data_IF_249265354926
#
_entry.id   IF_249265354926
#
_cell.length_a   1.000
_cell.length_b   1.000
_cell.length_c   1.000
_cell.angle_alpha   90.00
_cell.angle_beta   90.00
_cell.angle_gamma   90.00
#
_symmetry.space_group_name_H-M   'P 1'
#
loop_
_entity.id
_entity.type
_entity.pdbx_description
1 polymer ?
#
# COMPACT_ATOMS: atom_id res chain seq x y z
N UNK A 1 1.24 -9.47 -6.04
CA UNK A 1 2.89 -10.05 -5.63
C UNK A 1 2.82 -9.72 -4.60
N UNK A 2 4.38 -10.27 -3.83
CA UNK A 2 4.39 -9.84 -2.31
C UNK A 2 5.68 -8.91 -2.46
N UNK A 3 6.30 -9.18 -3.06
CA UNK A 3 7.82 -8.31 -4.00
C UNK A 3 7.80 -7.74 -5.25
N UNK A 4 8.87 -7.11 -5.58
CA UNK A 4 9.12 -7.05 -6.82
C UNK A 4 10.82 -7.67 -6.64
N UNK A 5 11.06 -8.73 -7.58
CA UNK A 5 12.72 -9.04 -7.32
C UNK A 5 13.82 -8.30 -7.73
N UNK A 6 13.73 -6.61 -7.80
CA UNK A 6 14.90 -5.70 -8.16
C UNK A 6 15.74 -4.98 -7.26
N UNK A 7 16.74 -4.39 -7.89
CA UNK A 7 17.30 -3.28 -6.93
C UNK A 7 16.91 -2.41 -6.16
N UNK A 8 17.53 -1.74 -5.02
CA UNK A 8 16.99 -0.53 -4.34
C UNK A 8 16.66 0.39 -5.12
N UNK A 9 17.86 1.03 -6.02
CA UNK A 9 17.94 1.70 -6.83
C UNK A 9 16.87 1.58 -8.19
N UNK A 10 16.36 0.86 -8.71
CA UNK A 10 15.08 0.37 -9.43
C UNK A 10 13.83 0.43 -8.96
N UNK A 11 13.94 0.39 -7.51
CA UNK A 11 12.48 0.61 -6.68
C UNK A 11 12.46 1.91 -6.42
N UNK A 12 13.35 2.81 -6.52
CA UNK A 12 13.44 4.48 -6.45
C UNK A 12 13.03 5.16 -7.55
N UNK A 13 13.14 4.50 -8.95
CA UNK A 13 12.82 4.92 -10.09
C UNK A 13 11.24 4.71 -10.13
N UNK A 14 10.52 3.36 -9.55
CA UNK A 14 9.57 3.66 -9.79
C UNK A 14 8.30 4.39 -9.21
N UNK A 15 9.15 5.53 -7.99
CA UNK A 15 8.46 6.57 -6.99
C UNK A 15 8.41 7.53 -7.79
N UNK A 16 7.04 7.63 -8.38
CA UNK A 16 6.83 9.22 -9.31
C UNK A 16 6.85 10.14 -8.71
N UNK A 17 7.10 10.49 -7.23
CA UNK A 17 6.51 11.25 -6.32
C UNK A 17 7.93 11.46 -5.10
N UNK A 18 8.65 12.69 -4.74
CA UNK A 18 8.80 12.45 -3.04
C UNK A 18 9.77 10.85 -2.94
N UNK A 19 10.29 10.17 -3.43
CA UNK A 19 11.39 9.18 -3.33
C UNK A 19 12.39 9.55 -2.30
N UNK A 20 13.04 10.44 -1.88
CA UNK A 20 13.67 10.34 -0.72
C UNK A 20 12.90 10.40 0.47
N UNK A 21 11.83 11.09 0.43
CA UNK A 21 11.11 10.19 2.02
C UNK A 21 11.30 8.65 2.58
N UNK A 22 11.12 8.13 1.46
CA UNK A 22 10.88 6.17 1.28
C UNK A 22 13.04 5.91 1.46
N UNK A 23 13.60 6.52 1.39
CA UNK A 23 15.53 5.99 1.30
C UNK A 23 15.57 5.50 2.89
N UNK A 24 15.23 5.77 3.89
CA UNK A 24 15.59 5.28 4.76
C UNK A 24 14.69 3.84 5.27
N UNK A 25 13.89 3.42 4.47
CA UNK A 25 12.58 2.40 4.56
C UNK A 25 13.19 1.30 3.80
N UNK A 26 13.84 1.95 2.32
CA UNK A 26 13.95 0.48 1.43
C UNK A 26 15.10 0.24 1.50
N UNK A 27 16.03 0.78 2.28
CA UNK A 27 17.47 0.69 2.99
C UNK A 27 17.31 -0.21 3.77
N UNK A 28 16.26 0.00 4.86
CA UNK A 28 16.59 -0.76 5.56
C UNK A 28 15.55 -2.18 5.57
N UNK A 29 14.84 -2.26 5.09
CA UNK A 29 14.00 -3.60 4.28
C UNK A 29 14.12 -3.67 3.02
N UNK A 30 14.79 -4.24 2.18
CA UNK A 30 15.06 -4.31 0.71
C UNK A 30 14.25 -5.70 0.50
N UNK A 31 13.57 -4.90 -1.08
CA UNK A 31 13.10 -6.84 -1.76
C UNK A 31 13.25 -7.77 -1.43
N UNK A 32 15.08 -8.07 -1.25
CA UNK A 32 15.95 -9.09 -0.90
C UNK A 32 15.30 -9.52 0.80
N UNK A 33 15.27 -8.91 1.33
CA UNK A 33 14.90 -9.44 2.68
C UNK A 33 13.55 -9.61 3.10
N UNK A 34 12.62 -8.84 1.92
CA UNK A 34 11.44 -9.18 2.18
C UNK A 34 10.91 -10.50 1.45
N UNK A 35 11.89 -11.11 0.33
CA UNK A 35 11.63 -12.53 -0.20
C UNK A 35 12.22 -13.36 0.95
N UNK A 36 13.24 -13.54 1.50
CA UNK A 36 14.17 -14.06 2.85
C UNK A 36 13.14 -14.04 3.71
N UNK A 37 12.47 -13.16 4.40
CA UNK A 37 11.70 -13.57 5.51
C UNK A 37 10.58 -14.42 5.07
N UNK A 38 10.02 -13.99 3.68
CA UNK A 38 9.07 -14.95 3.65
C UNK A 38 9.46 -16.71 3.75
N UNK A 39 10.15 -16.35 2.86
CA UNK A 39 10.70 -18.38 2.53
C UNK A 39 11.38 -18.59 4.00
N UNK A 40 11.86 -18.11 4.66
CA UNK A 40 12.45 -18.35 6.22
C UNK A 40 10.81 -18.48 6.82
N UNK A 41 9.79 -17.81 6.82
CA UNK A 41 8.59 -18.06 7.48
C UNK A 41 7.84 -19.25 6.91
N UNK A 42 8.62 -20.17 5.74
CA UNK A 42 8.05 -21.40 5.25
C UNK A 42 7.38 -21.15 4.04
N UNK A 43 7.38 -20.00 3.43
CA UNK A 43 6.38 -19.89 2.29
C UNK A 43 7.09 -19.50 0.89
N UNK A 44 7.51 -20.65 0.07
CA UNK A 44 8.26 -20.70 -1.14
C UNK A 44 7.90 -19.62 -1.97
N UNK A 45 8.88 -18.76 -2.35
CA UNK A 45 8.47 -17.73 -3.26
C UNK A 45 8.93 -18.49 -4.70
N UNK A 46 8.28 -17.68 -6.18
CA UNK A 46 9.12 -17.41 -6.96
C UNK A 46 8.83 -16.00 -8.19
N UNK A 47 9.86 -16.04 -8.91
CA UNK A 47 9.82 -14.11 -9.72
C UNK A 47 8.98 -14.60 -11.17
N UNK A 48 8.14 -13.74 -11.77
CA UNK A 48 7.67 -13.78 -13.06
C UNK A 48 7.64 -12.82 -13.67
N UNK A 49 7.77 -12.96 -14.95
CA UNK A 49 7.91 -11.74 -15.91
C UNK A 49 8.17 -10.88 -15.30
N UNK A 50 8.58 -9.31 -15.68
CA UNK A 50 8.58 -7.82 -14.46
C UNK A 50 8.96 -7.74 -13.21
N UNK A 51 10.02 -9.14 -12.41
CA UNK A 51 10.57 -9.16 -11.71
C UNK A 51 9.31 -9.15 -10.52
N UNK A 52 8.11 -9.50 -10.80
CA UNK A 52 6.79 -9.54 -9.84
C UNK A 52 7.28 -11.09 -9.35
N UNK A 53 7.02 -11.20 -7.73
CA UNK A 53 7.11 -11.88 -6.70
C UNK A 53 6.19 -12.30 -6.19
N UNK A 54 5.72 -13.61 -6.29
CA UNK A 54 4.41 -14.73 -5.79
C UNK A 54 4.65 -15.79 -5.31
N UNK A 55 3.92 -16.14 -4.24
CA UNK A 55 4.26 -17.63 -3.88
C UNK A 55 3.89 -18.53 -4.51
N UNK A 56 4.79 -19.72 -4.69
CA UNK A 56 4.59 -20.78 -5.63
C UNK A 56 3.29 -21.37 -5.35
N UNK A 57 2.58 -21.08 -4.87
CA UNK A 57 1.10 -21.91 -5.13
C UNK A 57 0.33 -21.09 -5.12
N UNK A 58 0.80 -20.37 -6.29
CA UNK A 58 -0.16 -18.99 -6.19
C UNK A 58 -1.37 -18.51 -5.86
N UNK A 59 -1.74 -19.01 -4.26
CA UNK A 59 -2.46 -18.67 -3.07
C UNK A 59 -1.78 -17.61 -2.48
N UNK A 60 -2.59 -16.61 -2.00
CA UNK A 60 -2.86 -15.22 -1.17
C UNK A 60 -2.95 -15.66 0.48
N UNK A 61 -3.36 -16.76 0.80
CA UNK A 61 -3.47 -17.51 1.58
C UNK A 61 -2.26 -17.89 2.61
N UNK A 62 -1.08 -18.53 1.63
CA UNK A 62 0.39 -19.02 2.01
C UNK A 62 1.00 -18.02 2.87
N UNK A 63 0.76 -16.18 2.10
CA UNK A 63 1.25 -15.36 2.84
C UNK A 63 0.71 -14.79 4.08
N UNK A 64 -0.49 -15.14 4.19
CA UNK A 64 -1.16 -14.83 5.51
C UNK A 64 -1.17 -15.87 6.37
N UNK A 65 -0.88 -16.85 6.23
CA UNK A 65 -0.28 -17.98 6.83
C UNK A 65 1.24 -17.73 7.73
N UNK A 66 2.06 -17.65 7.00
CA UNK A 66 3.53 -17.01 7.11
C UNK A 66 3.58 -16.11 8.46
N UNK A 67 2.63 -14.78 7.58
CA UNK A 67 2.75 -14.11 8.78
C UNK A 67 1.87 -14.11 9.78
N UNK A 68 1.08 -15.33 10.03
CA UNK A 68 0.74 -15.30 11.51
C UNK A 68 1.32 -15.89 12.19
N UNK A 69 2.22 -16.98 11.49
CA UNK A 69 2.95 -18.01 12.23
C UNK A 69 4.09 -17.29 13.05
N UNK A 70 4.82 -16.16 12.14
CA UNK A 70 5.46 -15.49 12.59
C UNK A 70 4.90 -14.43 14.11
N UNK A 71 4.12 -14.05 13.61
CA UNK A 71 3.30 -12.86 14.70
C UNK A 71 2.74 -13.90 16.00
N UNK A 72 2.81 -15.24 15.76
CA UNK A 72 2.37 -15.97 16.73
C UNK A 72 3.47 -16.20 17.35
N UNK A 73 4.79 -16.56 16.75
CA UNK A 73 6.10 -16.60 17.64
C UNK A 73 6.46 -15.28 18.33
N UNK A 74 6.69 -14.37 17.73
CA UNK A 74 6.94 -13.04 18.58
C UNK A 74 6.03 -12.78 19.49
N UNK A 75 5.21 -13.53 19.72
CA UNK A 75 4.04 -13.60 21.18
C UNK A 75 2.48 -12.22 20.49
N UNK A 76 2.76 -11.70 19.18
CA UNK A 76 1.73 -10.99 19.41
C UNK A 76 0.47 -11.71 18.97
N UNK A 77 -0.80 -10.83 19.38
CA UNK A 77 -2.07 -11.00 19.72
C UNK A 77 -2.69 -10.23 18.80
N UNK A 78 -3.57 -11.25 18.17
CA UNK A 78 -4.26 -11.01 16.83
C UNK A 78 -5.76 -10.86 17.42
N UNK A 79 -6.13 -9.21 17.23
CA UNK A 79 -8.41 -9.31 17.66
C UNK A 79 -8.64 -9.00 16.08
N UNK A 80 -9.12 -10.01 15.73
CA UNK A 80 -10.08 -9.91 14.45
C UNK A 80 -11.26 -9.12 15.38
N UNK A 81 -12.31 -8.93 13.96
CA UNK A 81 -13.59 -7.84 14.42
C UNK A 81 -13.21 -7.12 14.94
N UNK A 82 -12.52 -6.46 15.47
CA UNK A 82 -11.87 -5.46 16.51
C UNK A 82 -11.71 -4.38 15.87
N UNK A 83 -12.98 -3.49 15.41
CA UNK A 83 -12.76 -2.10 14.62
C UNK A 83 -12.19 -0.72 15.81
N UNK A 84 -11.35 -0.13 15.16
CA UNK A 84 -10.29 1.03 15.90
C UNK A 84 -11.61 2.19 15.54
N UNK A 85 -12.09 2.69 16.24
CA UNK A 85 -12.67 3.93 15.81
C UNK A 85 -11.84 5.38 16.04
N UNK A 86 -11.16 5.13 16.75
CA UNK A 86 -10.27 6.60 17.62
C UNK A 86 -8.35 6.14 17.61
N UNK A 87 -7.43 7.23 17.52
CA UNK A 87 -6.25 6.70 18.32
C UNK A 87 -6.64 7.94 19.29
N UNK A 88 -6.47 7.34 20.59
CA UNK A 88 -6.51 8.85 21.75
C UNK A 88 -5.16 9.03 21.87
N UNK A 89 -4.88 10.37 22.13
CA UNK A 89 -3.98 11.31 22.61
C UNK A 89 -4.13 11.87 23.66
N UNK A 90 -2.85 12.34 24.84
CA UNK A 90 -3.24 13.40 25.70
C UNK A 90 -2.26 14.55 25.18
N UNK A 91 -2.50 15.38 26.00
CA UNK A 91 -1.43 16.47 25.97
C UNK A 91 -0.22 15.89 26.71
N UNK A 92 0.67 16.60 26.69
CA UNK A 92 1.88 15.90 26.99
C UNK A 92 3.29 17.32 27.28
N UNK A 93 3.11 17.69 28.51
CA UNK A 93 4.02 18.71 29.59
C UNK A 93 5.12 18.57 28.66
N UNK A 94 6.25 18.30 28.31
CA UNK A 94 7.93 18.38 28.65
C UNK A 94 8.49 19.32 29.48
N UNK A 95 8.64 18.82 30.86
CA UNK A 95 9.25 19.98 31.28
C UNK A 95 10.59 20.07 30.94
N UNK A 96 10.75 21.39 31.22
CA UNK A 96 11.80 22.16 30.56
C UNK A 96 12.33 22.55 29.21
N UNK A 97 10.70 22.67 27.92
CA UNK A 97 10.66 23.18 26.65
C UNK A 97 10.10 24.69 26.92
N UNK A 98 10.62 25.50 26.18
CA UNK A 98 10.53 26.97 25.57
C UNK A 98 8.53 26.88 25.68
N UNK A 99 7.61 27.28 26.23
CA UNK A 99 5.80 26.88 26.07
C UNK A 99 6.00 27.41 24.34
N UNK A 100 6.86 28.27 23.57
CA UNK A 100 5.92 28.27 22.38
C UNK A 100 6.64 27.30 21.19
N UNK A 101 7.20 26.22 21.92
CA UNK A 101 7.82 25.10 21.00
C UNK A 101 6.72 23.46 21.58
N UNK A 102 5.72 23.53 21.98
CA UNK A 102 5.44 22.55 23.32
C UNK A 102 3.69 22.40 23.13
N UNK A 103 3.03 22.06 22.14
CA UNK A 103 1.96 21.01 21.57
C UNK A 103 2.36 20.03 21.34
N UNK A 104 3.08 19.08 22.52
CA UNK A 104 2.89 17.85 22.20
C UNK A 104 2.22 16.58 22.54
N UNK A 105 1.73 16.19 21.73
CA UNK A 105 0.76 14.65 22.41
C UNK A 105 1.43 13.22 22.41
N UNK A 106 0.75 12.99 23.69
CA UNK A 106 1.22 11.80 23.97
C UNK A 106 0.31 10.41 23.16
N UNK A 107 0.59 9.68 22.53
CA UNK A 107 -0.29 8.32 22.53
C UNK A 107 -0.81 7.79 23.63
N UNK A 108 -2.34 7.34 23.87
CA UNK A 108 -2.31 6.90 25.18
C UNK A 108 -3.32 5.13 24.65
N UNK A 109 -3.63 4.73 23.63
CA UNK A 109 -4.00 3.79 23.10
C UNK A 109 -4.79 4.20 22.11
N UNK A 110 -6.00 3.12 21.93
CA UNK A 110 -6.95 3.03 20.79
C UNK A 110 -8.51 3.30 21.55
N UNK A 111 -9.38 3.74 21.37
CA UNK A 111 -10.86 3.72 21.39
C UNK A 111 -11.60 2.68 20.26
N UNK A 112 -12.12 1.89 20.70
CA UNK A 112 -12.63 0.17 19.13
C UNK A 112 -14.20 1.02 19.74
N UNK A 113 -15.06 0.22 17.97
CA UNK A 113 -15.92 0.60 17.72
C UNK A 113 -17.29 0.39 19.19
N UNK A 114 -16.72 -0.39 19.90
CA UNK A 114 -17.57 -0.53 20.99
C UNK A 114 -17.68 0.17 21.86
N UNK A 115 -16.65 0.92 21.92
CA UNK A 115 -16.49 1.90 22.95
C UNK A 115 -15.81 1.08 24.26
N UNK A 116 -15.24 0.04 24.11
CA UNK A 116 -13.82 0.01 25.02
C UNK A 116 -12.41 0.62 24.56
N UNK A 117 -11.83 0.12 25.34
CA UNK A 117 -10.13 1.24 25.15
C UNK A 117 -9.18 0.17 25.57
N UNK A 118 -7.91 0.15 24.23
CA UNK A 118 -6.93 -0.63 24.55
C UNK A 118 -6.20 0.31 24.96
N UNK A 119 -5.28 0.63 25.97
CA UNK A 119 -3.86 1.06 26.44
C UNK A 119 -2.84 0.62 25.69
N UNK A 120 -2.22 1.63 25.29
CA UNK A 120 -0.39 1.66 24.33
C UNK A 120 0.05 2.75 24.46
N UNK A 121 1.12 2.54 24.75
CA UNK A 121 2.55 3.88 24.21
C UNK A 121 2.41 4.18 23.23
N UNK A 122 2.39 2.89 22.46
CA UNK A 122 2.50 3.01 20.82
C UNK A 122 1.52 2.87 19.85
N UNK A 123 1.15 3.20 18.70
CA UNK A 123 0.14 2.99 17.83
C UNK A 123 0.77 2.99 16.24
N UNK A 124 0.80 2.15 16.03
CA UNK A 124 1.19 1.70 14.70
C UNK A 124 0.37 1.62 13.76
N UNK A 125 -0.16 2.62 12.83
CA UNK A 125 -1.30 2.85 11.30
C UNK A 125 -1.17 1.90 10.57
N UNK A 126 -1.30 0.78 10.06
CA UNK A 126 -1.38 0.30 9.06
C UNK A 126 -1.93 -0.61 8.43
N UNK A 127 -3.42 0.89 7.88
CA UNK A 127 -4.51 0.02 7.61
C UNK A 127 -5.10 0.17 6.02
N UNK A 128 -4.10 0.37 5.29
CA UNK A 128 -4.00 0.46 4.47
C UNK A 128 -4.93 2.25 3.33
N UNK A 129 -4.60 1.98 2.12
CA UNK A 129 -5.58 3.41 2.10
C UNK A 129 -6.75 3.44 1.52
N UNK A 130 -7.12 3.70 0.41
CA UNK A 130 -8.75 3.93 -0.14
C UNK A 130 -9.19 2.63 -1.61
N UNK A 131 -8.29 2.09 -1.39
CA UNK A 131 -7.90 0.89 -2.97
C UNK A 131 -8.89 -0.12 -2.32
N UNK A 132 -9.88 -0.85 -2.79
CA UNK A 132 -10.42 -2.12 -2.62
C UNK A 132 -10.52 -1.94 -0.90
N UNK A 133 -11.77 -0.87 -0.57
CA UNK A 133 -12.68 -0.95 0.63
C UNK A 133 -13.17 -2.39 0.86
N UNK A 134 -13.45 -3.12 -0.05
CA UNK A 134 -14.47 -4.39 0.50
C UNK A 134 -13.13 -5.36 1.40
N UNK A 135 -11.55 -4.93 1.47
CA UNK A 135 -11.09 -5.63 1.94
C UNK A 135 -10.41 -4.88 3.11
N UNK A 136 -10.94 -3.78 3.55
CA UNK A 136 -10.55 -2.85 4.86
C UNK A 136 -9.67 -1.49 4.44
N UNK A 137 -9.57 -1.68 3.62
CA UNK A 137 -8.91 0.06 2.87
C UNK A 137 -9.99 1.21 3.18
N UNK A 138 -10.46 1.44 4.05
CA UNK A 138 -11.50 2.27 3.95
C UNK A 138 -11.31 3.57 4.39
N UNK A 139 -10.06 4.03 4.41
CA UNK A 139 -9.10 5.54 4.83
C UNK A 139 -9.59 5.66 5.94
N UNK A 140 -9.01 4.92 7.06
CA UNK A 140 -8.98 5.15 8.38
C UNK A 140 -8.02 5.65 8.81
N UNK A 141 -6.85 5.24 8.26
CA UNK A 141 -5.42 5.99 8.56
C UNK A 141 -5.27 7.43 7.97
N UNK A 142 -6.23 8.06 7.65
CA UNK A 142 -5.95 9.40 7.09
C UNK A 142 -7.32 10.04 8.03
N UNK A 143 -8.04 9.41 8.45
CA UNK A 143 -8.67 9.95 9.66
C UNK A 143 -8.43 9.93 11.00
N UNK A 144 -7.25 9.46 11.02
CA UNK A 144 -6.53 9.13 12.47
C UNK A 144 -5.31 10.07 12.02
N UNK A 145 -4.89 10.44 11.17
CA UNK A 145 -3.64 11.10 11.01
C UNK A 145 -4.40 12.77 11.18
N UNK A 146 -5.61 13.08 10.51
CA UNK A 146 -6.05 14.19 10.96
C UNK A 146 -6.77 14.15 12.43
N UNK A 147 -7.07 13.50 12.94
CA UNK A 147 -7.82 13.51 14.17
C UNK A 147 -6.47 13.26 15.49
N UNK A 148 -5.08 13.12 14.99
CA UNK A 148 -4.34 13.69 15.84
C UNK A 148 -3.34 14.53 15.64
N UNK A 149 -4.20 14.96 14.60
CA UNK A 149 -3.59 16.92 14.27
C UNK A 149 -1.98 16.78 13.37
N UNK A 150 -2.15 15.56 12.42
CA UNK A 150 -1.34 15.70 11.19
C UNK A 150 -2.13 16.22 9.96
N UNK A 151 -1.40 17.21 8.99
CA UNK A 151 -2.07 17.32 7.46
C UNK A 151 -2.23 16.24 6.64
N UNK A 152 -3.39 15.94 6.30
CA UNK A 152 -3.14 14.85 4.94
C UNK A 152 -3.17 15.75 3.70
N UNK A 153 -2.25 15.15 3.08
CA UNK A 153 -2.93 15.81 1.78
C UNK A 153 -3.55 15.48 0.74
N UNK A 154 -4.54 15.73 -0.52
CA UNK A 154 -4.67 15.71 -1.33
C UNK A 154 -4.57 14.61 -1.82
N UNK A 155 -5.58 13.46 -1.76
CA UNK A 155 -5.55 12.44 -2.11
C UNK A 155 -5.64 11.97 -3.84
N UNK A 156 -4.88 11.61 -4.58
CA UNK A 156 -5.36 11.20 -6.28
C UNK A 156 -5.10 9.72 -6.17
N UNK A 157 -5.69 9.25 -7.08
CA UNK A 157 -5.65 8.20 -7.45
C UNK A 157 -4.32 7.64 -8.71
N UNK A 158 -3.51 6.55 -8.01
CA UNK A 158 -2.63 6.21 -8.76
C UNK A 158 -2.63 5.18 -9.67
N UNK A 159 -2.62 3.62 -9.12
CA UNK A 159 -2.72 2.51 -10.13
C UNK A 159 -3.98 2.09 -10.27
N UNK A 160 -4.71 2.70 -11.39
CA UNK A 160 -6.23 2.67 -11.54
C UNK A 160 -6.53 2.82 -13.16
N UNK A 161 -7.58 2.12 -13.46
CA UNK A 161 -8.37 1.75 -15.07
C UNK A 161 -8.28 3.44 -15.41
N UNK A 162 -7.94 3.46 -17.02
CA UNK A 162 -9.02 4.93 -17.62
C UNK A 162 -9.57 4.49 -18.12
N UNK A 163 -10.32 5.54 -18.25
CA UNK A 163 -11.58 5.36 -18.95
C UNK A 163 -11.15 6.36 -20.61
N UNK A 164 -12.21 5.66 -21.26
CA UNK A 164 -12.13 6.01 -22.51
C UNK A 164 -13.06 7.20 -23.02
N UNK A 165 -13.04 7.51 -24.33
CA UNK A 165 -14.31 8.31 -24.52
C UNK A 165 -15.32 7.72 -25.54
N UNK A 166 -14.50 6.83 -26.40
CA UNK A 166 -14.71 5.57 -27.58
C UNK A 166 -15.94 5.20 -27.05
N UNK A 167 -17.00 5.04 -27.53
CA UNK A 167 -18.63 4.67 -27.07
C UNK A 167 -18.27 2.84 -27.93
N UNK A 168 -17.17 2.47 -28.59
CA UNK A 168 -17.11 1.20 -29.03
C UNK A 168 -16.57 -0.03 -27.77
N UNK A 169 -15.71 0.92 -26.85
CA UNK A 169 -14.90 0.59 -25.90
C UNK A 169 -15.67 -0.91 -25.22
N UNK A 170 -17.02 -0.55 -24.67
CA UNK A 170 -17.82 -1.42 -24.34
C UNK A 170 -17.63 -3.01 -24.76
N UNK A 171 -18.04 -2.75 -25.97
CA UNK A 171 -17.93 -4.03 -27.39
C UNK A 171 -17.29 -4.78 -27.08
N UNK A 172 -15.75 -4.08 -26.73
CA UNK A 172 -14.18 -5.05 -26.25
C UNK A 172 -14.23 -5.38 -24.83
N UNK A 173 -14.96 -5.11 -24.04
CA UNK A 173 -15.21 -5.99 -22.95
C UNK A 173 -14.76 -6.86 -22.75
N UNK A 174 -13.14 -7.34 -21.79
CA UNK A 174 -12.90 -8.43 -21.83
C UNK A 174 -11.44 -9.46 -22.87
N UNK A 175 -11.67 -8.53 -23.73
CA UNK A 175 -10.52 -8.91 -24.47
C UNK A 175 -9.48 -8.22 -24.23
N UNK A 176 -8.76 -9.12 -24.10
CA UNK A 176 -6.93 -8.92 -23.46
C UNK A 176 -6.02 -9.18 -24.77
N UNK A 177 -5.08 -8.14 -24.93
CA UNK A 177 -4.19 -7.67 -25.86
C UNK A 177 -2.78 -7.45 -25.17
N UNK A 178 -2.27 -8.94 -25.86
CA UNK A 178 -0.95 -9.81 -25.56
C UNK A 178 0.19 -9.05 -26.01
N UNK A 179 1.36 -9.06 -24.96
CA UNK A 179 2.41 -7.67 -26.22
C UNK A 179 1.83 -6.99 -27.37
N UNK A 180 1.54 -5.65 -26.42
CA UNK A 180 1.18 -4.78 -26.97
C UNK A 180 1.99 -3.67 -26.90
N UNK A 181 2.11 -2.27 -27.77
CA UNK A 181 3.15 -1.14 -27.42
C UNK A 181 1.90 -0.30 -27.17
N UNK A 182 1.91 0.62 -26.15
CA UNK A 182 1.17 1.60 -25.65
C UNK A 182 1.71 3.05 -25.85
N UNK A 183 1.76 3.50 -25.96
CA UNK A 183 2.31 5.09 -26.42
C UNK A 183 0.58 6.17 -26.04
N UNK A 184 1.31 6.92 -24.78
CA UNK A 184 0.40 7.80 -24.41
C UNK A 184 1.12 9.39 -24.86
N UNK A 185 0.35 10.09 -25.56
CA UNK A 185 0.44 11.08 -26.03
C UNK A 185 -0.20 12.78 -25.54
N UNK A 186 0.37 13.52 -25.88
CA UNK A 186 -0.02 14.78 -25.73
C UNK A 186 -0.01 15.84 -26.52
N UNK A 187 -0.91 16.10 -27.43
CA UNK A 187 -0.43 16.63 -28.65
C UNK A 187 0.24 15.90 -29.57
N UNK A 188 1.71 16.46 -29.60
CA UNK A 188 2.78 15.85 -30.55
C UNK A 188 3.94 15.53 -29.35
N UNK A 189 3.81 15.36 -27.76
CA UNK A 189 4.61 14.99 -27.23
C UNK A 189 4.41 13.85 -26.25
N UNK A 190 5.30 12.66 -26.35
CA UNK A 190 4.97 11.84 -25.91
C UNK A 190 5.52 11.57 -24.33
N UNK A 191 4.57 10.91 -23.56
CA UNK A 191 4.43 11.16 -22.61
C UNK A 191 5.12 10.11 -21.59
N UNK A 192 4.30 9.24 -22.26
CA UNK A 192 4.78 7.35 -22.10
C UNK A 192 4.54 6.43 -22.99
N UNK A 193 5.69 5.33 -22.83
CA UNK A 193 5.46 4.48 -23.94
C UNK A 193 6.67 3.05 -22.65
N UNK A 194 5.51 2.34 -23.11
CA UNK A 194 5.79 0.63 -22.51
C UNK A 194 5.22 -0.09 -23.56
N UNK A 195 5.59 -1.63 -23.42
CA UNK A 195 5.34 -2.89 -24.02
C UNK A 195 4.89 -3.40 -22.69
N UNK A 196 3.94 -4.23 -23.10
CA UNK A 196 2.93 -5.24 -22.45
C UNK A 196 1.37 -5.69 -22.19
N UNK A 197 0.73 -5.91 -21.43
CA UNK A 197 -0.37 -6.33 -21.58
C UNK A 197 -1.47 -5.55 -20.92
N UNK A 198 -2.61 -5.58 -22.02
CA UNK A 198 -4.11 -4.56 -21.54
C UNK A 198 -5.24 -5.19 -21.78
N UNK A 199 -6.20 -5.20 -21.05
CA UNK A 199 -7.25 -5.28 -21.39
C UNK A 199 -8.48 -4.29 -21.31
N UNK A 200 -9.65 -4.35 -22.23
CA UNK A 200 -10.84 -3.96 -22.12
C UNK A 200 -12.05 -3.93 -21.36
N UNK A 201 -12.41 -2.89 -20.75
CA UNK A 201 -13.09 -2.94 -19.59
C UNK A 201 -14.39 -3.00 -20.03
N UNK A 202 -15.51 -2.28 -19.43
CA UNK A 202 -17.04 -1.95 -20.05
C UNK A 202 -16.98 -0.09 -19.99
N UNK A 203 -15.41 0.64 -19.62
CA UNK A 203 -15.65 1.79 -19.88
C UNK A 203 -14.40 2.19 -20.27
N UNK A 204 -13.26 1.67 -20.15
CA UNK A 204 -11.84 1.75 -20.80
C UNK A 204 -11.79 0.59 -21.22
N UNK A 205 -10.02 1.00 -20.61
CA UNK A 205 -8.54 0.03 -20.28
C UNK A 205 -7.99 -0.18 -19.31
N UNK A 206 -7.57 -1.25 -18.84
CA UNK A 206 -7.09 -1.48 -17.64
C UNK A 206 -5.75 -2.64 -17.97
N UNK A 207 -5.29 -3.33 -16.77
CA UNK A 207 -4.34 -4.44 -16.90
C UNK A 207 -2.64 -3.97 -17.27
N UNK A 208 -2.12 -4.90 -16.57
CA UNK A 208 -0.51 -4.61 -16.07
C UNK A 208 0.34 -3.34 -17.23
N UNK A 209 -0.06 -2.99 -18.14
CA UNK A 209 0.40 -2.31 -18.97
C UNK A 209 -0.20 -0.75 -18.97
N UNK A 210 -1.58 -0.69 -18.37
CA UNK A 210 -2.38 0.35 -17.97
C UNK A 210 -1.88 0.86 -16.31
N UNK A 211 -1.96 -0.16 -15.87
CA UNK A 211 -1.84 0.09 -14.23
C UNK A 211 -0.07 0.65 -13.75
N UNK A 212 0.89 0.08 -14.61
CA UNK A 212 1.93 1.01 -14.46
C UNK A 212 2.42 2.36 -14.87
#
# INVERSE_FOLDING_TARGET
>A
NVTNNCDTEELFRAVMSNPKFLYSAFYSFTPQDVMEFFEEAGVPLKTERGNRVFPVSDHSSDIIRGLERELKKAGAHIHLRTEVKNVKVSPYEEPDVDEKKAHHSQVTGVELADGSFMEGDHVLVATGGLSYQSTGSTGDGYRFAEETGHKVTELSPSLVPLKTKEDYIPRLQGLSLKNSELTIKSGKKVLFQDFGEMMFTHFGVTGPLILS
#
